data_IF_134866116814
#
_entry.id   IF_134866116814
#
_cell.length_a   1.000
_cell.length_b   1.000
_cell.length_c   1.000
_cell.angle_alpha   90.00
_cell.angle_beta   90.00
_cell.angle_gamma   90.00
#
_symmetry.space_group_name_H-M   'P 1'
#
loop_
_entity.id
_entity.type
_entity.pdbx_description
1 polymer ?
#
# COMPACT_ATOMS: atom_id res chain seq x y z
N UNK A 1 -8.27 -1.85 -22.35
CA UNK A 1 -7.60 -0.97 -22.02
C UNK A 1 -6.26 -1.16 -22.02
N UNK A 2 -5.26 -0.53 -23.31
CA UNK A 2 -4.20 -0.73 -23.12
C UNK A 2 -3.36 0.06 -22.90
N UNK A 3 -2.02 -0.03 -22.95
CA UNK A 3 -0.90 0.73 -21.84
C UNK A 3 -0.93 2.11 -22.48
N UNK A 4 -1.16 3.00 -21.73
CA UNK A 4 -1.18 4.51 -22.50
C UNK A 4 -0.19 5.15 -21.95
N UNK A 5 1.43 4.76 -21.71
CA UNK A 5 2.22 5.40 -21.24
C UNK A 5 3.99 4.17 -20.97
N UNK A 6 4.78 5.00 -21.31
CA UNK A 6 6.14 4.29 -21.27
C UNK A 6 6.87 4.62 -20.26
N UNK A 7 7.74 4.03 -20.12
CA UNK A 7 9.39 4.52 -19.12
C UNK A 7 10.54 5.24 -19.80
N UNK A 8 11.07 6.02 -19.23
CA UNK A 8 12.24 6.23 -19.75
C UNK A 8 13.37 6.38 -18.66
N UNK A 9 14.24 5.25 -18.73
CA UNK A 9 15.06 5.79 -17.21
C UNK A 9 16.43 6.99 -17.69
N UNK A 10 16.84 7.54 -16.25
CA UNK A 10 17.92 8.50 -16.57
C UNK A 10 18.71 7.61 -17.08
N UNK A 11 19.34 6.48 -16.60
CA UNK A 11 20.38 5.38 -17.54
C UNK A 11 20.57 5.94 -18.80
N UNK A 12 19.22 5.61 -19.59
CA UNK A 12 19.16 5.42 -20.86
C UNK A 12 20.13 6.61 -21.58
N UNK A 13 19.72 8.14 -21.27
CA UNK A 13 20.66 9.76 -21.84
C UNK A 13 22.02 9.45 -22.05
N UNK A 14 22.70 8.48 -21.15
CA UNK A 14 24.38 8.15 -21.91
C UNK A 14 24.13 7.48 -22.70
N UNK A 15 23.63 6.45 -23.58
CA UNK A 15 23.35 6.06 -24.47
C UNK A 15 23.36 6.93 -25.67
N UNK A 16 22.32 7.73 -25.85
CA UNK A 16 21.72 8.98 -26.54
C UNK A 16 22.63 10.41 -26.49
N UNK A 17 23.17 10.89 -25.37
CA UNK A 17 23.96 12.32 -24.87
C UNK A 17 24.37 12.56 -25.50
N UNK A 18 25.17 11.93 -26.70
CA UNK A 18 26.42 12.24 -27.58
C UNK A 18 25.46 12.07 -29.21
N UNK A 19 24.86 11.86 -29.75
CA UNK A 19 23.85 11.67 -30.81
C UNK A 19 23.50 13.29 -31.38
N UNK A 20 23.72 13.54 -32.26
CA UNK A 20 22.89 15.11 -32.71
C UNK A 20 21.95 14.99 -32.65
N UNK A 21 20.81 16.19 -32.88
CA UNK A 21 19.69 16.64 -32.62
C UNK A 21 18.53 15.91 -33.44
N UNK A 22 18.89 15.79 -34.74
CA UNK A 22 17.99 15.11 -35.80
C UNK A 22 18.28 13.46 -35.62
N UNK A 23 19.24 13.09 -35.24
CA UNK A 23 19.23 11.23 -34.80
C UNK A 23 18.50 11.38 -33.05
N UNK A 24 18.31 12.09 -32.47
CA UNK A 24 17.39 12.14 -31.32
C UNK A 24 15.90 12.33 -31.46
N UNK A 25 15.88 13.27 -32.23
CA UNK A 25 14.13 12.91 -32.52
C UNK A 25 14.16 11.92 -33.79
N UNK A 26 14.50 11.65 -34.84
CA UNK A 26 14.24 9.65 -35.63
C UNK A 26 14.38 9.22 -34.40
N UNK A 27 15.06 9.05 -33.31
CA UNK A 27 14.85 7.79 -31.91
C UNK A 27 13.39 8.31 -31.12
N UNK A 28 13.33 9.32 -30.85
CA UNK A 28 12.13 9.79 -30.33
C UNK A 28 10.63 9.56 -30.80
N UNK A 29 10.64 9.12 -32.71
CA UNK A 29 9.85 9.06 -32.82
C UNK A 29 9.51 7.77 -33.18
N UNK A 30 10.37 6.75 -33.19
CA UNK A 30 10.73 5.23 -33.36
C UNK A 30 10.67 4.88 -31.84
N UNK A 31 10.84 5.61 -30.62
CA UNK A 31 10.26 4.46 -29.66
C UNK A 31 8.74 5.19 -29.38
N UNK A 32 8.11 6.30 -29.75
CA UNK A 32 7.35 6.59 -29.13
C UNK A 32 5.98 5.77 -30.11
N UNK A 33 6.05 5.44 -31.86
CA UNK A 33 5.54 4.26 -32.60
C UNK A 33 6.12 2.88 -32.09
N UNK A 34 6.67 2.54 -31.73
CA UNK A 34 7.11 1.42 -31.04
C UNK A 34 6.22 1.53 -29.65
N UNK A 35 6.61 2.13 -29.07
CA UNK A 35 5.58 1.65 -27.67
C UNK A 35 4.20 2.26 -28.26
N UNK A 36 3.32 2.04 -29.14
CA UNK A 36 2.34 2.63 -29.25
C UNK A 36 1.79 1.44 -30.10
N UNK A 37 2.29 1.01 -31.26
CA UNK A 37 2.01 0.02 -32.67
C UNK A 37 2.75 -1.13 -32.13
N UNK A 38 3.89 -1.09 -31.56
CA UNK A 38 5.13 -2.23 -32.07
C UNK A 38 5.75 -2.39 -33.23
N UNK A 39 5.56 -1.35 -34.21
CA UNK A 39 5.83 -0.91 -35.27
C UNK A 39 7.45 -0.56 -35.27
N UNK A 40 8.66 -1.36 -35.83
CA UNK A 40 10.16 -1.12 -36.22
C UNK A 40 10.14 0.12 -37.14
N UNK A 41 10.56 1.13 -37.14
CA UNK A 41 10.62 2.34 -37.92
C UNK A 41 11.88 1.94 -38.67
N UNK A 42 12.39 2.11 -39.76
CA UNK A 42 13.63 1.99 -40.93
C UNK A 42 14.65 3.29 -39.99
N UNK A 43 15.80 2.48 -39.32
CA UNK A 43 17.09 3.54 -38.58
C UNK A 43 18.46 3.75 -39.04
N UNK A 44 18.46 4.77 -39.26
CA UNK A 44 20.06 4.93 -39.45
C UNK A 44 20.71 4.18 -37.82
N UNK A 45 21.86 2.91 -38.81
CA UNK A 45 22.43 1.96 -37.75
C UNK A 45 23.12 2.25 -36.45
N UNK A 46 23.46 3.36 -35.88
CA UNK A 46 23.73 4.15 -34.82
C UNK A 46 22.52 4.11 -34.16
N UNK A 47 21.20 4.74 -34.59
CA UNK A 47 19.91 5.32 -33.98
C UNK A 47 19.60 3.62 -33.49
N UNK A 48 19.72 2.88 -34.65
CA UNK A 48 19.07 1.61 -34.54
C UNK A 48 19.59 1.31 -33.19
N UNK A 49 20.89 0.98 -32.97
CA UNK A 49 21.45 0.56 -31.94
C UNK A 49 20.86 1.02 -30.65
N UNK A 50 20.99 2.36 -30.57
CA UNK A 50 20.22 3.20 -29.57
C UNK A 50 18.91 2.81 -29.01
N UNK A 51 17.88 2.37 -30.06
CA UNK A 51 16.40 2.24 -29.64
C UNK A 51 16.48 0.57 -29.64
N UNK A 52 17.20 -0.36 -29.58
CA UNK A 52 17.36 -1.06 -29.22
C UNK A 52 17.45 -1.29 -27.60
N UNK A 53 17.80 -0.67 -26.57
CA UNK A 53 18.51 -0.29 -25.30
C UNK A 53 16.58 0.29 -25.07
N UNK A 54 16.07 0.97 -26.00
CA UNK A 54 14.63 1.54 -25.32
C UNK A 54 13.93 0.53 -25.40
N UNK A 55 13.91 -0.59 -26.56
CA UNK A 55 13.20 -1.25 -26.99
C UNK A 55 12.71 -2.62 -25.63
N UNK A 56 13.96 -2.81 -25.26
CA UNK A 56 14.23 -3.98 -24.46
C UNK A 56 13.56 -3.35 -23.68
N UNK A 57 13.78 -2.09 -22.52
CA UNK A 57 13.36 -1.82 -21.49
C UNK A 57 11.40 -1.41 -21.78
N UNK A 58 11.09 -0.91 -22.88
CA UNK A 58 9.28 -1.26 -23.12
C UNK A 58 9.27 -2.82 -23.20
N UNK A 59 9.58 -3.71 -23.63
CA UNK A 59 9.49 -5.16 -23.80
C UNK A 59 9.16 -5.79 -22.07
N UNK A 60 10.34 -4.90 -21.48
CA UNK A 60 10.34 -5.62 -20.02
C UNK A 60 9.26 -4.89 -19.17
N UNK A 61 9.52 -3.93 -19.32
CA UNK A 61 8.11 -2.94 -18.70
C UNK A 61 6.32 -3.22 -19.23
N UNK A 62 6.43 -3.82 -20.35
CA UNK A 62 5.41 -4.35 -21.10
C UNK A 62 4.99 -5.86 -20.46
N UNK A 63 5.87 -6.44 -20.02
CA UNK A 63 5.81 -8.02 -19.66
C UNK A 63 5.47 -8.19 -17.56
N UNK A 64 6.20 -7.16 -17.43
CA UNK A 64 5.75 -6.69 -15.76
C UNK A 64 4.19 -6.70 -15.67
N UNK A 65 4.53 -5.36 -16.95
CA UNK A 65 2.71 -4.81 -16.45
C UNK A 65 1.39 -6.14 -16.87
N UNK A 66 1.72 -6.65 -18.08
CA UNK A 66 0.98 -7.86 -18.53
C UNK A 66 0.86 -8.75 -17.52
N UNK A 67 1.91 -9.40 -16.40
CA UNK A 67 1.89 -10.21 -15.76
C UNK A 67 1.04 -10.00 -14.45
N UNK A 68 1.46 -8.53 -14.21
CA UNK A 68 0.64 -7.57 -12.95
C UNK A 68 -1.10 -7.85 -13.55
N UNK A 69 -1.57 -7.27 -14.29
CA UNK A 69 -2.98 -7.66 -15.12
C UNK A 69 -3.39 -8.97 -15.06
N UNK A 70 -2.65 -9.79 -15.53
CA UNK A 70 -2.95 -10.98 -15.33
C UNK A 70 -3.56 -11.68 -14.12
N UNK A 71 -2.86 -11.49 -13.23
CA UNK A 71 -2.90 -12.00 -11.63
C UNK A 71 -4.07 -11.18 -11.13
N UNK A 72 -3.92 -9.66 -11.56
CA UNK A 72 -5.56 -8.66 -11.00
C UNK A 72 -6.82 -9.37 -11.25
N UNK A 73 -6.33 -10.16 -12.90
CA UNK A 73 -7.59 -10.86 -13.35
C UNK A 73 -8.24 -11.90 -13.16
N UNK A 74 -7.31 -12.68 -12.61
CA UNK A 74 -7.49 -14.42 -11.73
C UNK A 74 -8.22 -13.56 -10.23
N UNK A 75 -7.02 -12.77 -9.63
CA UNK A 75 -7.77 -12.53 -8.30
C UNK A 75 -9.20 -12.15 -8.46
N UNK A 76 -9.51 -10.95 -9.13
CA UNK A 76 -10.93 -10.38 -9.82
C UNK A 76 -11.42 -11.73 -10.00
N UNK A 77 -11.57 -12.66 -10.43
CA UNK A 77 -12.31 -13.46 -10.90
C UNK A 77 -12.75 -14.45 -10.26
N UNK A 78 -12.10 -14.62 -9.14
CA UNK A 78 -11.60 -15.99 -7.98
C UNK A 78 -12.48 -14.89 -6.71
N UNK A 79 -12.62 -13.95 -6.53
CA UNK A 79 -12.72 -12.94 -5.64
C UNK A 79 -14.51 -12.87 -6.18
N UNK A 80 -14.73 -12.65 -7.22
CA UNK A 80 -16.67 -12.58 -7.89
C UNK A 80 -17.26 -13.71 -8.04
N UNK A 81 -16.14 -15.05 -8.16
CA UNK A 81 -17.06 -16.36 -8.15
C UNK A 81 -17.29 -16.50 -6.37
N UNK A 82 -16.33 -16.43 -5.47
CA UNK A 82 -16.23 -16.41 -4.08
C UNK A 82 -17.44 -15.10 -3.56
N UNK A 83 -17.79 -14.08 -3.81
CA UNK A 83 -19.20 -13.51 -3.60
C UNK A 83 -20.33 -14.00 -4.21
N UNK A 84 -20.48 -14.49 -5.35
CA UNK A 84 -21.51 -15.47 -6.48
C UNK A 84 -21.92 -16.02 -4.91
N UNK A 85 -21.01 -17.43 -4.53
CA UNK A 85 -21.22 -18.27 -4.14
C UNK A 85 -21.52 -18.13 -2.49
N UNK A 86 -21.06 -17.24 -2.00
CA UNK A 86 -21.38 -16.34 -0.52
C UNK A 86 -22.66 -16.00 -0.68
N UNK A 87 -23.32 -15.50 -1.73
CA UNK A 87 -24.50 -14.70 -1.93
C UNK A 87 -25.87 -15.87 -2.37
N UNK A 88 -25.25 -17.18 -2.97
CA UNK A 88 -26.04 -18.05 -2.92
C UNK A 88 -26.47 -19.04 -1.77
N UNK A 89 -25.60 -19.20 -0.63
CA UNK A 89 -25.49 -19.33 0.54
C UNK A 89 -25.96 -18.81 1.57
N UNK A 90 -26.12 -17.13 1.62
CA UNK A 90 -26.76 -16.30 2.14
C UNK A 90 -28.35 -16.17 1.60
N UNK A 91 -28.66 -16.37 0.52
CA UNK A 91 -30.25 -16.63 0.01
C UNK A 91 -30.97 -17.97 0.74
N UNK A 92 -29.98 -19.16 0.90
CA UNK A 92 -30.13 -20.36 1.58
C UNK A 92 -30.30 -20.33 2.75
N UNK A 93 -29.82 -19.29 3.59
CA UNK A 93 -29.76 -19.04 5.21
C UNK A 93 -31.16 -18.56 5.29
N UNK A 94 -31.26 -17.40 4.73
CA UNK A 94 -32.65 -16.60 4.14
C UNK A 94 -33.54 -17.60 4.46
N UNK A 95 -33.81 -18.27 3.09
CA UNK A 95 -35.00 -19.73 3.22
C UNK A 95 -35.12 -20.34 4.14
N UNK A 96 -34.14 -21.25 4.73
CA UNK A 96 -33.87 -21.58 5.83
C UNK A 96 -34.75 -21.01 7.08
N UNK A 97 -34.51 -19.53 7.30
CA UNK A 97 -35.09 -18.88 8.15
C UNK A 97 -36.40 -18.91 8.48
N UNK A 98 -37.27 -18.47 6.88
CA UNK A 98 -38.68 -19.01 6.60
C UNK A 98 -39.66 -20.10 7.21
N UNK A 99 -38.45 -20.77 7.37
CA UNK A 99 -39.16 -22.36 7.31
C UNK A 99 -39.69 -22.82 9.34
N UNK A 100 -38.61 -21.56 9.73
CA UNK A 100 -38.08 -22.24 11.13
C UNK A 100 -38.75 -20.71 12.36
N UNK A 101 -39.83 -20.54 11.67
CA UNK A 101 -40.95 -19.50 12.66
C UNK A 101 -42.05 -19.46 12.47
N UNK A 102 -43.09 -20.81 13.22
CA UNK A 102 -44.02 -20.46 13.76
C UNK A 102 -43.98 -20.77 15.18
N UNK A 103 -44.11 -19.77 16.16
CA UNK A 103 -44.43 -19.35 17.16
C UNK A 103 -43.43 -17.88 17.80
N UNK A 104 -44.64 -17.41 18.00
CA UNK A 104 -44.54 -16.25 19.37
C UNK A 104 -44.16 -15.03 19.32
N UNK A 105 -44.58 -14.22 18.76
CA UNK A 105 -44.92 -13.02 19.20
C UNK A 105 -43.33 -12.04 19.72
N UNK A 106 -43.53 -10.74 19.27
CA UNK A 106 -43.58 -9.82 20.06
C UNK A 106 -42.54 -8.81 20.55
N UNK A 107 -41.36 -7.95 20.39
CA UNK A 107 -40.48 -7.36 21.09
C UNK A 107 -40.08 -6.78 19.88
N UNK A 108 -40.87 -4.92 19.05
CA UNK A 108 -40.09 -4.01 18.04
C UNK A 108 -39.01 -3.40 18.46
N UNK A 109 -38.17 -3.69 17.69
CA UNK A 109 -36.64 -2.09 17.88
C UNK A 109 -36.39 -2.32 16.18
N UNK A 110 -36.99 -1.36 15.47
CA UNK A 110 -36.13 -0.71 14.45
C UNK A 110 -34.92 0.19 15.17
N UNK A 111 -33.68 0.10 14.01
CA UNK A 111 -32.97 0.85 13.36
C UNK A 111 -32.24 0.39 12.59
N UNK A 112 -32.30 0.87 11.31
CA UNK A 112 -31.01 0.83 10.86
C UNK A 112 -29.82 0.67 10.19
N UNK A 113 -30.02 0.34 8.98
CA UNK A 113 -28.80 0.55 8.16
C UNK A 113 -27.07 0.78 8.78
N UNK A 114 -25.78 0.06 7.78
CA UNK A 114 -24.86 0.50 7.19
C UNK A 114 -24.19 -0.72 6.89
N UNK A 115 -24.07 -0.87 5.89
CA UNK A 115 -22.61 -2.24 5.33
C UNK A 115 -21.65 -1.47 4.43
N UNK A 116 -20.78 -1.67 5.73
CA UNK A 116 -19.11 -0.59 4.92
C UNK A 116 -17.89 -2.08 4.45
N UNK A 117 -17.57 -1.91 3.46
CA UNK A 117 -16.52 -2.79 3.01
C UNK A 117 -15.91 -2.19 2.78
N UNK A 118 -14.69 -2.31 3.43
CA UNK A 118 -12.95 -1.77 3.68
C UNK A 118 -12.24 -3.03 3.37
N UNK A 119 -11.99 -4.37 2.59
CA UNK A 119 -11.17 -5.14 2.64
C UNK A 119 -10.74 -4.57 1.17
N UNK A 120 -10.35 -3.48 1.13
CA UNK A 120 -9.19 -4.06 -0.22
C UNK A 120 -7.85 -3.31 -0.42
N UNK A 121 -7.35 -2.76 0.77
CA UNK A 121 -5.88 -2.41 1.34
C UNK A 121 -4.36 -3.28 1.60
N UNK A 122 -5.34 -4.87 1.82
CA UNK A 122 -4.14 -5.29 2.75
C UNK A 122 -3.64 -6.44 1.53
N UNK A 123 -3.47 -6.26 0.25
CA UNK A 123 -2.72 -7.15 0.00
C UNK A 123 -1.42 -6.63 -0.74
N UNK A 124 -0.97 -5.11 -0.68
CA UNK A 124 0.75 -4.50 -1.13
C UNK A 124 1.23 -4.39 -0.24
N UNK A 125 1.18 -5.15 1.04
CA UNK A 125 2.61 -5.32 1.85
C UNK A 125 2.96 -6.24 2.36
N UNK A 126 2.40 -7.70 1.94
CA UNK A 126 2.95 -8.97 2.24
C UNK A 126 3.88 -9.47 1.36
N UNK A 127 4.01 -9.02 0.17
CA UNK A 127 4.90 -9.27 -0.89
C UNK A 127 6.35 -8.88 -0.69
N UNK A 128 6.76 -8.01 0.45
CA UNK A 128 7.98 -7.14 0.21
C UNK A 128 8.53 -8.34 1.40
N UNK A 129 8.13 -9.04 2.34
CA UNK A 129 8.80 -9.62 3.48
C UNK A 129 9.56 -11.05 3.60
N UNK A 130 9.29 -11.65 2.32
CA UNK A 130 9.73 -13.10 2.40
C UNK A 130 10.77 -12.78 2.02
N UNK A 131 11.75 -12.41 1.44
CA UNK A 131 13.05 -12.80 0.78
C UNK A 131 14.32 -12.29 1.52
N UNK A 132 14.25 -12.38 3.42
CA UNK A 132 15.85 -12.94 4.00
C UNK A 132 15.14 -13.09 5.54
N UNK A 133 14.35 -14.51 5.63
CA UNK A 133 14.63 -15.38 7.34
C UNK A 133 15.05 -16.59 6.73
N UNK A 134 16.74 -17.19 6.30
CA UNK A 134 17.15 -18.47 6.88
C UNK A 134 18.20 -18.24 7.69
N UNK A 135 18.08 -18.03 8.60
CA UNK A 135 19.49 -18.67 9.25
C UNK A 135 18.91 -18.41 11.08
N UNK A 136 18.55 -19.46 11.83
CA UNK A 136 18.73 -20.32 13.21
C UNK A 136 19.27 -19.05 14.01
N UNK A 137 18.94 -19.29 14.74
CA UNK A 137 18.97 -19.89 16.26
C UNK A 137 18.37 -19.60 17.72
N UNK A 138 18.14 -20.58 18.25
CA UNK A 138 17.06 -20.82 19.34
C UNK A 138 17.40 -20.25 20.95
N UNK A 139 16.47 -19.89 21.19
CA UNK A 139 16.19 -19.90 23.31
C UNK A 139 15.21 -20.11 23.12
N UNK A 140 14.51 -21.53 23.94
CA UNK A 140 13.72 -22.25 24.88
C UNK A 140 13.44 -21.00 25.92
N UNK A 141 12.51 -20.78 26.81
CA UNK A 141 11.31 -21.42 26.69
C UNK A 141 10.19 -21.12 27.85
N UNK A 142 9.12 -21.47 27.62
CA UNK A 142 7.52 -22.33 28.57
C UNK A 142 7.56 -20.80 29.28
N UNK A 143 6.33 -20.99 29.43
CA UNK A 143 5.01 -20.81 31.20
C UNK A 143 4.12 -19.21 30.21
N UNK A 144 2.70 -18.87 30.42
CA UNK A 144 1.80 -19.74 30.62
C UNK A 144 0.42 -19.69 30.57
N UNK A 145 -0.15 -20.02 30.28
CA UNK A 145 -2.01 -19.95 29.59
C UNK A 145 -2.49 -18.65 30.15
N UNK A 146 -2.66 -17.46 29.24
CA UNK A 146 -4.24 -16.78 29.69
C UNK A 146 -4.74 -16.40 28.26
N UNK A 147 -5.48 -17.11 28.18
CA UNK A 147 -6.67 -16.44 27.28
C UNK A 147 -8.02 -15.57 28.02
N UNK A 148 -7.77 -14.38 27.77
CA UNK A 148 -8.78 -13.82 28.22
C UNK A 148 -8.28 -12.24 27.95
N UNK A 149 -9.04 -11.71 27.19
CA UNK A 149 -9.02 -10.08 26.73
C UNK A 149 -7.96 -9.53 26.45
N UNK A 150 -7.50 -9.53 25.87
CA UNK A 150 -6.61 -8.07 25.22
C UNK A 150 -7.24 -7.18 24.87
N UNK A 151 -7.25 -6.59 26.03
CA UNK A 151 -7.55 -5.24 26.35
C UNK A 151 -6.27 -4.25 25.73
N UNK A 152 -6.97 -3.63 24.71
CA UNK A 152 -6.24 -2.11 23.94
C UNK A 152 -5.23 -1.02 24.90
N UNK A 153 -4.04 -1.54 25.41
CA UNK A 153 -3.52 -0.84 26.16
C UNK A 153 -2.88 0.25 25.19
N UNK A 154 -3.10 1.22 24.81
CA UNK A 154 -2.10 2.02 23.97
C UNK A 154 -0.80 2.66 24.21
N UNK A 155 -0.56 2.76 25.61
CA UNK A 155 1.36 2.39 26.15
C UNK A 155 1.86 1.32 25.54
N UNK A 156 1.12 0.14 25.37
CA UNK A 156 1.94 -0.99 25.16
C UNK A 156 2.15 -1.15 23.53
N UNK A 157 1.61 -0.24 22.51
CA UNK A 157 1.79 -0.45 21.20
C UNK A 157 2.48 0.69 21.16
N UNK A 158 2.91 1.91 21.62
CA UNK A 158 3.82 2.92 21.96
C UNK A 158 5.38 2.20 21.91
N UNK A 159 5.47 1.33 23.00
CA UNK A 159 7.13 0.94 23.55
C UNK A 159 6.91 -0.30 22.30
N UNK A 160 5.93 -1.04 21.31
CA UNK A 160 5.82 -2.47 20.53
C UNK A 160 6.46 -1.60 19.09
N UNK A 161 5.96 -0.41 19.25
CA UNK A 161 6.01 0.38 17.52
C UNK A 161 7.86 0.92 17.92
N UNK A 162 7.85 1.13 18.76
CA UNK A 162 8.95 2.12 18.73
C UNK A 162 10.40 1.01 19.17
N UNK A 163 10.11 -0.55 19.39
CA UNK A 163 11.05 -1.04 19.40
C UNK A 163 11.36 -1.82 18.03
N UNK A 164 10.49 -1.16 17.02
CA UNK A 164 10.96 -1.82 15.76
C UNK A 164 11.38 -1.42 14.77
N UNK A 165 13.06 -1.44 14.89
CA UNK A 165 13.93 -0.92 14.37
C UNK A 165 13.98 -0.54 12.91
N UNK A 166 13.44 -2.06 11.98
CA UNK A 166 13.24 -2.07 10.76
C UNK A 166 12.02 -1.02 10.46
N UNK A 167 11.16 -1.01 10.94
CA UNK A 167 9.61 -0.18 10.79
C UNK A 167 10.20 1.56 11.22
N UNK A 168 10.75 1.96 12.32
CA UNK A 168 11.70 3.50 12.51
C UNK A 168 12.03 3.47 11.34
N UNK A 169 12.81 2.62 10.74
CA UNK A 169 13.94 3.05 9.36
C UNK A 169 13.09 3.46 8.15
N UNK A 170 11.91 2.83 7.94
CA UNK A 170 11.10 2.66 6.92
C UNK A 170 10.21 4.03 7.24
N UNK A 171 9.49 3.92 8.61
CA UNK A 171 8.96 5.47 8.44
C UNK A 171 9.80 6.60 8.61
N UNK A 172 10.71 6.90 9.03
CA UNK A 172 11.98 7.63 8.50
C UNK A 172 12.21 8.04 7.34
N UNK A 173 12.33 7.23 6.42
CA UNK A 173 12.71 7.22 4.99
C UNK A 173 11.32 8.19 4.36
N UNK A 174 10.27 7.44 4.36
CA UNK A 174 8.73 7.72 4.18
C UNK A 174 8.55 9.53 4.78
N UNK A 175 8.67 9.87 6.04
CA UNK A 175 8.08 10.78 6.35
C UNK A 175 9.30 12.48 5.44
N UNK A 176 9.79 11.90 4.54
CA UNK A 176 10.65 13.42 3.75
C UNK A 176 11.25 14.36 4.63
N UNK A 177 11.59 13.86 6.16
CA UNK A 177 12.16 14.62 7.25
C UNK A 177 13.60 14.17 7.51
N UNK A 178 13.89 13.14 6.63
CA UNK A 178 15.03 11.82 7.27
C UNK A 178 15.22 11.64 8.29
N UNK A 179 16.90 11.74 8.95
CA UNK A 179 16.67 11.20 10.18
C UNK A 179 16.45 12.11 11.28
N UNK A 180 15.84 13.05 10.90
CA UNK A 180 15.45 14.07 12.20
C UNK A 180 13.92 13.99 12.52
N UNK A 181 13.06 12.76 11.94
CA UNK A 181 12.02 12.11 12.12
C UNK A 181 12.30 11.39 13.64
N UNK A 182 13.29 10.69 13.44
CA UNK A 182 13.92 9.43 14.07
C UNK A 182 13.25 10.31 15.68
N UNK A 183 14.31 11.48 15.78
CA UNK A 183 13.98 12.12 17.52
C UNK A 183 12.25 12.53 17.63
N UNK A 184 12.10 13.01 16.19
CA UNK A 184 10.27 13.48 16.55
C UNK A 184 8.92 11.79 16.73
N UNK A 185 9.21 11.12 16.46
CA UNK A 185 8.72 9.90 16.13
C UNK A 185 7.84 9.63 17.09
N UNK A 186 9.04 9.44 18.48
CA UNK A 186 8.22 9.04 20.49
C UNK A 186 6.93 10.38 20.58
N UNK A 187 7.26 11.41 19.91
CA UNK A 187 5.88 12.64 20.34
C UNK A 187 4.91 12.55 19.36
N UNK A 188 5.39 11.87 18.10
CA UNK A 188 4.46 12.06 16.86
C UNK A 188 3.00 10.49 17.19
N UNK A 189 3.74 9.36 18.20
CA UNK A 189 2.96 8.11 18.04
C UNK A 189 2.17 8.73 19.28
N UNK A 190 2.66 9.62 20.23
CA UNK A 190 1.98 10.18 21.45
C UNK A 190 0.86 10.86 20.83
N UNK A 191 0.66 11.55 19.46
CA UNK A 191 -0.24 12.70 18.93
C UNK A 191 -1.41 11.66 18.34
N UNK A 192 -0.62 10.25 17.94
CA UNK A 192 -1.52 8.95 16.87
C UNK A 192 -2.33 9.01 17.95
N UNK A 193 -1.56 8.29 18.77
CA UNK A 193 -2.46 7.70 20.31
C UNK A 193 -3.53 8.45 20.18
N UNK A 194 -3.25 9.86 21.05
CA UNK A 194 -4.40 10.75 21.22
C UNK A 194 -5.48 11.10 20.12
N UNK A 195 -4.67 11.00 18.64
CA UNK A 195 -5.99 10.70 18.13
C UNK A 195 -6.71 9.54 17.73
N UNK A 196 -6.43 8.79 17.57
CA UNK A 196 -7.11 7.24 18.02
C UNK A 196 -7.99 7.48 18.92
N UNK A 197 -8.04 7.70 20.04
CA UNK A 197 -8.58 7.88 21.75
C UNK A 197 -9.89 8.66 21.27
N UNK A 198 -9.71 9.79 20.32
CA UNK A 198 -10.30 10.81 20.47
C UNK A 198 -11.29 10.47 19.14
N UNK A 199 -11.40 9.54 18.08
CA UNK A 199 -12.16 8.93 17.35
C UNK A 199 -13.05 7.95 17.72
N UNK A 200 -12.50 7.49 19.09
CA UNK A 200 -13.17 6.14 19.17
C UNK A 200 -13.27 5.42 19.32
N UNK A 201 -11.88 4.96 18.41
CA UNK A 201 -11.28 3.63 17.71
C UNK A 201 -10.32 3.16 18.45
N UNK A 202 -10.09 3.34 19.85
CA UNK A 202 -9.23 2.25 20.43
C UNK A 202 -9.11 1.50 20.51
N UNK A 203 -10.71 0.58 20.57
CA UNK A 203 -10.99 -0.99 20.38
C UNK A 203 -10.46 -1.55 19.00
N UNK A 204 -10.41 -0.67 18.06
CA UNK A 204 -10.22 -2.07 16.62
C UNK A 204 -8.96 -2.21 16.54
N UNK A 205 -7.62 -1.63 16.82
CA UNK A 205 -6.78 -1.81 16.46
C UNK A 205 -6.31 -3.30 17.32
N UNK A 206 -6.26 -4.75 16.28
CA UNK A 206 -6.35 -5.68 16.79
C UNK A 206 -5.00 -6.01 16.97
N UNK A 207 -3.68 -5.62 16.05
CA UNK A 207 -2.46 -6.38 16.07
C UNK A 207 -1.24 -4.79 15.84
N UNK A 208 -0.14 -5.23 16.04
CA UNK A 208 1.00 -4.31 15.71
C UNK A 208 0.82 -3.89 14.05
N UNK A 209 0.63 -4.93 13.49
CA UNK A 209 0.56 -4.04 11.62
C UNK A 209 0.01 -3.53 11.74
N UNK A 210 -1.76 -3.60 12.38
CA UNK A 210 -2.67 -2.07 11.73
C UNK A 210 -2.08 -1.11 12.44
N UNK A 211 -1.55 -1.55 13.83
CA UNK A 211 -1.16 0.24 14.32
C UNK A 211 -0.08 0.55 13.10
N UNK A 212 1.00 -0.41 12.95
CA UNK A 212 1.70 0.82 12.19
C UNK A 212 1.02 1.21 10.93
N UNK A 213 0.26 0.17 10.20
CA UNK A 213 -0.19 1.11 9.11
C UNK A 213 -1.34 2.21 9.26
N UNK A 214 -1.52 2.00 10.47
CA UNK A 214 -3.04 3.65 10.65
C UNK A 214 -2.04 4.26 11.09
N UNK A 215 -0.55 4.47 11.94
CA UNK A 215 -0.13 5.26 11.87
C UNK A 215 0.45 5.95 10.28
N UNK A 216 0.86 5.02 9.69
CA UNK A 216 1.36 5.83 7.85
C UNK A 216 0.14 6.88 7.52
N UNK A 217 -1.15 6.15 7.98
CA UNK A 217 -2.20 6.81 7.11
C UNK A 217 -2.39 8.13 7.97
N UNK A 218 -2.14 8.04 9.30
CA UNK A 218 -2.68 9.25 9.97
C UNK A 218 -1.26 10.33 10.19
N UNK A 219 -0.18 9.85 9.46
CA UNK A 219 0.97 10.83 9.46
C UNK A 219 0.71 11.64 8.15
N UNK A 220 0.39 10.53 7.13
CA UNK A 220 0.28 11.37 5.57
C UNK A 220 -0.99 12.52 5.41
N UNK A 221 -1.97 12.21 6.36
CA UNK A 221 -3.37 12.87 6.29
C UNK A 221 -3.46 14.13 7.26
N UNK A 222 -3.06 13.60 8.75
CA UNK A 222 -2.73 14.73 10.04
C UNK A 222 -1.30 15.00 10.53
N UNK A 223 -0.62 14.21 10.65
CA UNK A 223 0.41 14.56 11.12
C UNK A 223 1.70 15.34 10.71
N UNK A 224 1.50 15.23 9.01
CA UNK A 224 2.78 15.90 8.80
C UNK A 224 2.66 17.47 8.10
N UNK A 225 0.69 17.35 8.29
CA UNK A 225 0.30 19.07 8.16
C UNK A 225 0.65 19.84 9.47
N UNK A 226 0.67 19.20 10.96
CA UNK A 226 1.01 19.82 12.13
C UNK A 226 2.21 20.17 12.13
N UNK A 227 3.23 19.28 11.64
CA UNK A 227 4.41 19.12 12.45
C UNK A 227 4.76 20.32 10.85
N UNK A 228 4.07 20.82 9.66
CA UNK A 228 4.53 22.11 9.09
C UNK A 228 3.94 23.52 9.69
N UNK A 229 2.84 23.40 10.38
CA UNK A 229 2.14 24.76 10.81
C UNK A 229 2.70 24.70 12.04
N UNK A 230 3.75 23.36 13.04
CA UNK A 230 4.15 24.33 14.02
C UNK A 230 5.45 25.06 13.88
N UNK A 231 6.00 24.47 12.83
CA UNK A 231 7.26 24.83 11.61
C UNK A 231 7.05 26.34 10.98
N UNK A 232 5.66 26.65 11.05
CA UNK A 232 5.23 28.24 10.43
C UNK A 232 5.32 29.32 11.67
N UNK A 233 4.85 28.83 12.91
CA UNK A 233 4.79 29.22 14.41
C UNK A 233 5.80 30.21 14.50
N UNK A 234 6.88 29.26 14.47
CA UNK A 234 8.39 29.72 15.10
C UNK A 234 9.28 30.79 14.22
N UNK A 235 8.59 31.44 13.58
CA UNK A 235 9.33 32.63 12.16
C UNK A 235 8.02 34.06 12.59
N UNK A 236 7.62 34.12 14.01
CA UNK A 236 7.04 35.82 14.36
C UNK A 236 8.60 36.20 14.34
N UNK A 237 8.78 36.99 13.54
CA UNK A 237 10.08 38.16 13.71
C UNK A 237 9.26 38.98 15.25
N UNK A 238 10.22 39.29 15.99
CA UNK A 238 9.63 40.24 16.90
C UNK A 238 9.65 41.88 16.44
N UNK A 239 9.02 42.49 16.56
CA UNK A 239 8.56 43.85 16.06
C UNK A 239 9.92 44.94 16.50
#
# INVERSE_FOLDING_TARGET
MGKNSFLLYTSDYKCIKDLPLEQKGALLDAIFEYASTGTIIDLPPIVSMAFNFFRSHIDDNTKKWNEKVEKRRAAGRLGGLAKAENSKQSQANVANAKDAKQSQANVAVNVNDNVNVNDTLSLTLSHLVESANESVSESESVNEREEANKVFNPQSIKEQLLSDEIWKESVCMQSTLGVSFISMLPDQLDKFIAYIVSIGEEQSISNISDAKRRFTYWWQNHGRKEVQDENKQVYTVPN
#
